data_IF_824153958581
#
_entry.id   IF_824153958581
#
_cell.length_a   1.000
_cell.length_b   1.000
_cell.length_c   1.000
_cell.angle_alpha   90.00
_cell.angle_beta   90.00
_cell.angle_gamma   90.00
#
_symmetry.space_group_name_H-M   'P 1'
#
loop_
_entity.id
_entity.type
_entity.pdbx_description
1 polymer ?
#
# COMPACT_ATOMS: atom_id res chain seq x y z
N UNK A 1 4.20 26.84 10.69
CA UNK A 1 3.06 27.91 9.64
C UNK A 1 2.04 26.86 9.15
N UNK A 2 1.32 27.14 9.36
CA UNK A 2 0.12 25.85 9.09
C UNK A 2 -0.65 25.46 7.67
N UNK A 3 0.17 24.53 7.43
CA UNK A 3 -0.62 23.47 5.66
C UNK A 3 -1.75 23.74 5.88
N UNK A 4 -2.41 25.00 5.17
CA UNK A 4 -3.61 24.49 4.42
C UNK A 4 -3.37 23.97 3.33
N UNK A 5 -4.45 22.83 3.01
CA UNK A 5 -4.44 22.21 1.67
C UNK A 5 -4.96 23.43 0.39
N UNK A 6 -3.98 23.88 -0.29
CA UNK A 6 -4.30 24.63 -1.09
C UNK A 6 -4.86 24.22 -2.53
N UNK A 7 -6.31 24.75 -2.53
CA UNK A 7 -7.54 24.12 -3.77
C UNK A 7 -6.56 24.34 -5.07
N UNK A 8 -5.93 25.09 -5.35
CA UNK A 8 -5.18 25.07 -6.67
C UNK A 8 -4.22 23.97 -6.48
N UNK A 9 -3.18 23.91 -5.64
CA UNK A 9 -2.40 22.64 -5.53
C UNK A 9 -2.53 21.46 -5.77
N UNK A 10 -4.33 21.15 -5.56
CA UNK A 10 -5.00 19.78 -5.67
C UNK A 10 -5.58 19.83 -7.05
N UNK A 11 -5.86 20.59 -6.96
CA UNK A 11 -6.22 20.91 -8.96
C UNK A 11 -5.34 20.57 -9.60
N UNK A 12 -4.35 20.89 -9.26
CA UNK A 12 -2.67 20.74 -9.58
C UNK A 12 -2.43 19.10 -10.18
N UNK A 13 -2.33 18.79 -9.01
CA UNK A 13 -2.15 17.48 -8.82
C UNK A 13 -3.11 16.44 -9.70
N UNK A 14 -4.38 16.52 -9.05
CA UNK A 14 -5.60 16.15 -10.37
C UNK A 14 -5.34 15.93 -11.30
N UNK A 15 -4.67 16.90 -11.60
CA UNK A 15 -4.46 16.96 -13.47
C UNK A 15 -3.09 15.97 -13.96
N UNK A 16 -2.36 16.24 -12.74
CA UNK A 16 -0.58 15.38 -13.48
C UNK A 16 -1.34 13.97 -14.27
N UNK A 17 -0.50 13.47 -15.31
CA UNK A 17 -0.70 12.58 -16.07
C UNK A 17 -0.52 10.90 -15.32
N UNK A 18 0.24 10.88 -14.02
CA UNK A 18 0.45 9.68 -13.64
C UNK A 18 -0.84 9.74 -12.15
N UNK A 19 -1.39 10.39 -12.07
CA UNK A 19 -2.68 10.70 -11.29
C UNK A 19 -3.82 10.46 -12.06
N UNK A 20 -3.89 11.11 -13.43
CA UNK A 20 -4.97 10.47 -14.04
C UNK A 20 -5.15 9.29 -14.56
N UNK A 21 -4.36 8.40 -14.81
CA UNK A 21 -3.73 7.15 -15.17
C UNK A 21 -4.48 5.95 -13.60
N UNK A 22 -3.93 6.81 -12.84
CA UNK A 22 -4.47 5.99 -11.35
C UNK A 22 -5.65 5.84 -11.39
N UNK A 23 -6.38 7.34 -11.58
CA UNK A 23 -7.45 7.67 -11.69
C UNK A 23 -8.61 6.47 -12.74
N UNK A 24 -7.78 6.53 -13.85
CA UNK A 24 -8.87 5.57 -14.69
C UNK A 24 -8.84 4.05 -14.27
N UNK A 25 -7.95 3.77 -13.61
CA UNK A 25 -7.95 2.21 -13.10
C UNK A 25 -8.60 2.29 -11.72
N UNK A 26 -8.93 2.95 -10.92
CA UNK A 26 -9.75 3.59 -9.82
C UNK A 26 -11.17 3.54 -10.44
N UNK A 27 -11.46 4.14 -11.26
CA UNK A 27 -12.81 4.66 -12.09
C UNK A 27 -13.13 2.84 -12.86
N UNK A 28 -12.39 2.49 -13.15
CA UNK A 28 -12.79 1.54 -13.16
C UNK A 28 -13.05 0.30 -12.75
N UNK A 29 -12.65 0.04 -11.37
CA UNK A 29 -12.52 -0.32 -10.19
C UNK A 29 -13.93 -0.18 -9.70
N UNK A 30 -14.03 0.83 -9.16
CA UNK A 30 -15.27 1.51 -8.40
C UNK A 30 -16.45 1.06 -9.31
N UNK A 31 -16.38 1.18 -10.57
CA UNK A 31 -17.67 1.12 -11.64
C UNK A 31 -18.12 -0.50 -11.95
N UNK A 32 -17.06 -1.58 -10.59
CA UNK A 32 -17.77 -2.82 -10.63
C UNK A 32 -19.25 -2.78 -9.81
N UNK A 33 -18.84 -1.91 -8.27
CA UNK A 33 -19.80 -1.97 -7.98
C UNK A 33 -21.27 -1.45 -7.99
N UNK A 34 -22.25 -2.02 -7.74
CA UNK A 34 -22.53 -2.81 -6.30
C UNK A 34 -22.51 -4.62 -7.14
N UNK A 35 -21.41 -5.28 -6.47
CA UNK A 35 -21.11 -6.56 -6.93
C UNK A 35 -22.39 -7.55 -7.17
N UNK A 36 -22.74 -7.91 -7.98
CA UNK A 36 -24.24 -8.60 -8.05
C UNK A 36 -24.01 -10.67 -7.71
N UNK A 37 -22.62 -11.08 -8.39
CA UNK A 37 -22.70 -12.69 -8.15
C UNK A 37 -21.39 -12.93 -7.14
N UNK A 38 -22.10 -14.00 -6.64
CA UNK A 38 -21.23 -14.84 -5.59
C UNK A 38 -20.07 -14.86 -5.83
N UNK A 39 -19.34 -15.28 -7.10
CA UNK A 39 -17.95 -14.94 -7.54
C UNK A 39 -17.07 -14.15 -6.99
N UNK A 40 -17.56 -12.63 -7.26
CA UNK A 40 -17.20 -11.57 -7.69
C UNK A 40 -17.33 -11.41 -6.07
N UNK A 41 -18.10 -11.82 -5.42
CA UNK A 41 -18.38 -11.19 -3.84
C UNK A 41 -16.76 -11.60 -2.99
N UNK A 42 -16.74 -12.96 -3.14
CA UNK A 42 -15.80 -14.35 -3.09
C UNK A 42 -14.62 -14.03 -3.11
N UNK A 43 -14.42 -13.49 -4.24
CA UNK A 43 -13.18 -12.71 -5.04
C UNK A 43 -13.01 -11.70 -4.38
N UNK A 44 -13.35 -10.50 -4.16
CA UNK A 44 -13.35 -9.37 -3.23
C UNK A 44 -13.36 -9.35 -1.71
N UNK A 45 -13.97 -10.13 -1.11
CA UNK A 45 -14.01 -11.49 0.15
C UNK A 45 -12.11 -11.68 0.43
N UNK A 46 -11.95 -12.32 -0.48
CA UNK A 46 -10.57 -12.88 -0.60
C UNK A 46 -9.04 -11.87 -0.83
N UNK A 47 -9.59 -11.00 -1.95
CA UNK A 47 -8.88 -9.90 -2.04
C UNK A 47 -8.34 -9.33 -0.70
N UNK A 48 -9.83 -8.64 0.24
CA UNK A 48 -9.66 -7.85 1.27
C UNK A 48 -9.03 -8.77 2.21
N UNK A 49 -8.88 -9.19 2.34
CA UNK A 49 -8.33 -10.78 3.22
C UNK A 49 -6.88 -10.72 3.13
N UNK A 50 -6.04 -10.56 1.90
CA UNK A 50 -4.95 -10.81 1.73
C UNK A 50 -4.29 -9.27 2.01
N UNK A 51 -4.89 -8.16 1.49
CA UNK A 51 -4.89 -6.78 1.46
C UNK A 51 -4.44 -6.05 2.69
N UNK A 52 -5.05 -6.85 3.88
CA UNK A 52 -4.67 -6.37 4.98
C UNK A 52 -3.37 -7.65 5.62
N UNK A 53 -3.61 -8.82 5.41
CA UNK A 53 -2.52 -9.37 5.80
C UNK A 53 -0.93 -8.76 4.92
N UNK A 54 -0.87 -8.37 3.38
CA UNK A 54 0.07 -7.76 3.04
C UNK A 54 0.54 -6.27 3.32
N UNK A 55 -0.67 -5.40 3.70
CA UNK A 55 -0.28 -4.14 4.84
C UNK A 55 0.23 -3.99 6.08
N UNK A 56 -0.37 -4.99 6.75
CA UNK A 56 0.28 -5.36 8.28
C UNK A 56 1.61 -6.32 8.30
N UNK A 57 2.00 -7.36 7.41
CA UNK A 57 3.13 -7.63 6.98
C UNK A 57 4.22 -6.57 6.63
N UNK A 58 3.75 -5.35 5.42
CA UNK A 58 4.24 -4.54 5.42
C UNK A 58 5.09 -3.35 6.28
N UNK A 59 3.92 -3.20 6.96
CA UNK A 59 4.51 -2.29 8.57
C UNK A 59 5.01 -2.67 9.34
N UNK A 60 4.82 -4.42 9.83
CA UNK A 60 5.66 -4.86 10.78
C UNK A 60 7.01 -4.83 10.08
N UNK A 61 7.31 -4.98 8.89
CA UNK A 61 8.92 -4.57 8.47
C UNK A 61 9.31 -3.59 8.19
N UNK A 62 8.70 -2.42 8.57
CA UNK A 62 8.87 -1.00 8.28
C UNK A 62 9.37 -0.80 9.71
N UNK A 63 8.42 -1.73 10.65
CA UNK A 63 8.39 -1.40 12.25
C UNK A 63 9.80 -2.31 13.05
N UNK A 64 10.20 -3.40 12.24
CA UNK A 64 11.32 -4.06 13.28
C UNK A 64 12.22 -3.81 12.34
N UNK A 65 12.19 -3.42 10.83
CA UNK A 65 13.62 -3.63 9.79
C UNK A 65 13.71 -4.81 9.79
N UNK A 66 13.49 -5.65 10.05
CA UNK A 66 13.99 -7.56 10.04
C UNK A 66 12.85 -7.90 8.72
N UNK A 67 13.81 -9.26 8.75
CA UNK A 67 13.08 -10.09 7.35
C UNK A 67 12.20 -10.65 8.15
N UNK A 68 10.26 -10.25 7.74
CA UNK A 68 9.15 -10.57 7.87
C UNK A 68 9.31 -11.24 6.75
N UNK A 69 8.37 -12.68 7.19
CA UNK A 69 7.66 -13.61 5.84
C UNK A 69 6.33 -12.96 5.79
N UNK A 70 5.73 -13.40 4.57
CA UNK A 70 4.80 -13.15 4.23
C UNK A 70 3.96 -14.78 5.32
N UNK A 71 4.36 -15.68 4.85
CA UNK A 71 3.49 -16.47 5.98
C UNK A 71 3.76 -16.16 7.16
N UNK A 72 4.82 -15.76 7.90
CA UNK A 72 4.39 -15.70 9.19
C UNK A 72 3.69 -14.56 9.41
N UNK A 73 2.66 -13.49 8.24
CA UNK A 73 2.00 -12.88 8.64
C UNK A 73 0.94 -13.48 8.07
N UNK A 74 0.93 -14.13 7.62
CA UNK A 74 -0.37 -15.43 7.85
C UNK A 74 -0.49 -15.88 8.31
N UNK A 75 0.04 -16.41 9.28
CA UNK A 75 -0.29 -17.58 10.78
C UNK A 75 -0.59 -16.63 11.80
N UNK A 76 -0.01 -15.41 11.89
CA UNK A 76 -0.11 -14.48 12.94
C UNK A 76 -1.74 -13.76 12.57
N UNK A 77 -2.40 -13.77 11.38
CA UNK A 77 -3.53 -13.08 11.08
C UNK A 77 -4.45 -14.29 11.11
N UNK A 78 -3.87 -15.85 11.31
CA UNK A 78 -5.26 -16.81 11.34
C UNK A 78 -4.81 -17.10 12.98
N UNK A 79 -4.64 -16.10 14.14
CA UNK A 79 -4.56 -15.93 15.32
C UNK A 79 -2.97 -16.74 16.04
N UNK A 80 -2.41 -16.90 15.91
CA UNK A 80 -0.78 -17.29 16.26
C UNK A 80 -0.06 -16.01 16.91
N UNK A 81 0.30 -16.36 17.75
CA UNK A 81 1.17 -15.80 19.20
C UNK A 81 2.39 -15.90 19.19
N UNK A 82 3.04 -16.99 18.65
CA UNK A 82 4.46 -17.60 18.92
C UNK A 82 4.86 -18.63 17.17
N UNK A 83 6.20 -18.25 16.65
CA UNK A 83 6.75 -18.90 15.44
C UNK A 83 7.41 -19.48 16.13
N UNK A 84 7.58 -21.22 16.02
CA UNK A 84 8.71 -21.77 15.84
C UNK A 84 10.16 -21.34 15.05
N UNK A 85 11.23 -21.13 15.84
CA UNK A 85 12.14 -20.60 15.18
C UNK A 85 12.28 -19.43 14.68
N UNK A 86 11.38 -18.32 14.89
CA UNK A 86 10.97 -16.86 14.14
C UNK A 86 11.64 -16.23 15.86
N UNK A 87 11.86 -15.10 15.39
CA UNK A 87 12.19 -14.26 16.47
C UNK A 87 11.08 -13.71 17.29
N UNK A 88 10.83 -13.60 18.76
CA UNK A 88 9.79 -12.95 18.84
C UNK A 88 9.07 -11.78 19.03
N UNK A 89 10.20 -11.05 18.63
CA UNK A 89 10.05 -9.44 18.38
C UNK A 89 9.19 -9.08 17.05
N UNK A 90 9.58 -10.25 16.32
CA UNK A 90 9.02 -10.40 14.79
C UNK A 90 7.49 -10.43 14.92
N UNK A 91 6.83 -11.61 15.61
CA UNK A 91 5.65 -12.24 15.97
C UNK A 91 4.92 -11.01 16.91
N UNK A 92 5.48 -10.22 17.82
CA UNK A 92 4.80 -9.09 18.72
C UNK A 92 4.81 -8.17 17.66
N UNK A 93 5.32 -7.64 16.93
CA UNK A 93 5.25 -6.60 16.06
C UNK A 93 4.22 -6.71 14.95
N UNK A 94 4.05 -8.33 14.44
CA UNK A 94 3.12 -8.69 13.59
C UNK A 94 1.68 -8.39 14.48
N UNK A 95 1.41 -9.03 15.92
CA UNK A 95 0.24 -8.57 16.65
C UNK A 95 -0.20 -7.01 16.39
N UNK A 96 0.97 -6.41 16.96
CA UNK A 96 0.98 -5.00 17.41
C UNK A 96 0.15 -4.30 16.31
N UNK A 97 0.82 -4.61 14.48
CA UNK A 97 0.23 -3.72 13.35
C UNK A 97 -1.27 -4.23 13.61
N UNK A 98 -1.51 -5.38 13.60
CA UNK A 98 -2.64 -6.34 14.03
C UNK A 98 -3.59 -5.53 14.48
N UNK A 99 -3.55 -5.58 15.58
CA UNK A 99 -4.37 -4.48 16.49
C UNK A 99 -4.93 -3.25 16.38
N UNK A 100 -3.49 -2.37 15.96
CA UNK A 100 -3.44 -1.02 15.60
C UNK A 100 -4.45 -0.52 14.11
N UNK A 101 -4.39 -1.63 13.22
CA UNK A 101 -5.41 -2.08 11.92
C UNK A 101 -6.36 -2.12 12.27
N UNK A 102 -7.06 -3.40 13.25
CA UNK A 102 -8.04 -3.29 14.17
C UNK A 102 -8.70 -1.75 15.19
N UNK A 103 -7.85 -1.04 15.38
CA UNK A 103 -8.28 0.26 16.25
C UNK A 103 -8.70 0.96 15.30
N UNK A 104 -7.89 1.10 13.91
CA UNK A 104 -8.47 1.92 13.20
C UNK A 104 -9.31 2.02 12.05
N UNK A 105 -10.56 0.38 12.31
CA UNK A 105 -11.27 0.13 11.22
C UNK A 105 -12.55 1.16 11.26
N UNK A 106 -12.74 1.58 12.70
CA UNK A 106 -13.90 2.43 12.70
C UNK A 106 -13.60 3.64 12.14
N UNK A 107 -12.29 4.43 11.60
CA UNK A 107 -12.18 5.73 11.07
C UNK A 107 -12.85 5.84 9.89
N UNK A 108 -12.55 5.44 9.43
CA UNK A 108 -13.40 4.99 7.88
C UNK A 108 -14.72 5.76 8.20
N UNK A 109 -15.17 5.46 9.06
CA UNK A 109 -16.63 5.69 9.49
C UNK A 109 -17.13 6.87 9.99
N UNK A 110 -16.33 7.25 11.03
CA UNK A 110 -16.12 8.18 12.10
C UNK A 110 -15.47 9.70 11.93
N UNK A 111 -14.70 9.14 11.50
CA UNK A 111 -13.21 10.43 11.33
C UNK A 111 -12.61 10.42 11.99
N UNK A 112 -12.72 9.79 13.74
CA UNK A 112 -12.13 10.20 15.05
C UNK A 112 -10.83 9.88 14.92
N UNK A 113 -9.89 11.01 14.54
CA UNK A 113 -8.65 11.30 14.80
C UNK A 113 -7.70 10.68 15.80
N UNK A 114 -8.45 10.18 16.91
CA UNK A 114 -7.97 9.77 18.25
C UNK A 114 -7.52 8.38 18.15
N UNK A 115 -8.29 7.68 17.29
CA UNK A 115 -7.93 5.99 16.83
C UNK A 115 -6.44 6.08 16.31
N UNK A 116 -6.30 6.77 15.30
CA UNK A 116 -4.98 7.38 14.49
C UNK A 116 -3.86 7.68 16.04
N UNK A 117 -3.70 8.28 16.78
CA UNK A 117 -3.31 8.74 18.34
C UNK A 117 -2.93 7.27 19.09
N UNK A 118 -4.24 6.86 19.10
CA UNK A 118 -4.48 5.56 20.38
C UNK A 118 -3.25 4.61 19.00
N UNK A 119 -3.57 4.22 18.00
CA UNK A 119 -2.72 2.90 16.97
C UNK A 119 -1.09 3.89 17.27
N UNK A 120 -0.94 5.15 17.07
CA UNK A 120 0.89 5.59 16.73
C UNK A 120 1.27 5.33 18.56
N UNK A 121 0.72 5.31 19.54
CA UNK A 121 0.94 4.83 20.51
C UNK A 121 1.35 3.48 21.00
N UNK A 122 0.40 2.44 20.58
CA UNK A 122 0.86 1.43 20.57
C UNK A 122 1.82 0.73 19.59
N UNK A 123 1.86 1.18 18.46
CA UNK A 123 3.03 0.70 17.53
C UNK A 123 4.36 1.44 18.24
N UNK A 124 4.53 1.93 19.60
CA UNK A 124 5.52 2.96 19.51
C UNK A 124 6.12 3.72 18.58
N UNK A 125 5.87 4.59 17.95
CA UNK A 125 6.02 5.44 17.42
C UNK A 125 7.31 6.36 17.54
N UNK A 126 7.48 6.51 18.76
CA UNK A 126 8.42 7.52 19.29
C UNK A 126 8.10 8.97 18.93
N UNK A 127 7.11 9.17 18.86
CA UNK A 127 6.40 10.56 18.53
C UNK A 127 6.92 11.53 20.10
N UNK A 128 7.39 12.37 19.46
CA UNK A 128 7.53 13.27 21.11
C UNK A 128 6.31 14.30 20.77
N UNK A 129 6.42 14.74 22.13
CA UNK A 129 4.92 16.04 22.22
C UNK A 129 4.49 16.74 21.35
N UNK A 130 5.60 17.61 20.86
CA UNK A 130 5.27 18.29 19.80
C UNK A 130 5.13 18.02 18.87
N UNK A 131 5.67 17.01 17.68
CA UNK A 131 5.24 15.83 16.59
C UNK A 131 3.87 14.98 17.28
N UNK A 132 3.27 14.69 17.92
CA UNK A 132 2.12 14.11 18.29
C UNK A 132 1.07 15.36 18.40
N UNK A 133 1.88 16.07 19.06
CA UNK A 133 0.42 17.21 18.54
C UNK A 133 0.26 18.06 17.01
N UNK A 134 1.25 18.47 16.34
CA UNK A 134 1.24 18.45 15.09
C UNK A 134 0.51 17.62 14.24
N UNK A 135 1.16 15.94 14.45
CA UNK A 135 0.01 15.29 13.66
C UNK A 135 -1.31 15.13 13.43
N UNK A 136 -1.51 15.63 15.26
CA UNK A 136 -3.05 15.31 15.62
C UNK A 136 -3.76 16.62 14.85
N UNK A 137 -2.88 18.16 15.14
CA UNK A 137 -3.91 18.99 14.04
C UNK A 137 -3.73 18.95 12.69
N UNK A 138 -2.54 18.41 11.97
CA UNK A 138 -2.51 17.73 10.61
C UNK A 138 -3.78 16.78 10.25
N UNK A 139 -4.16 15.71 11.37
CA UNK A 139 -5.18 15.02 11.10
C UNK A 139 -6.61 15.47 11.20
N UNK A 140 -6.83 16.45 12.17
CA UNK A 140 -8.17 17.76 12.07
C UNK A 140 -8.38 18.45 10.83
N UNK A 141 -7.43 19.01 10.69
CA UNK A 141 -7.56 19.59 9.04
C UNK A 141 -7.74 18.85 7.83
N UNK A 142 -7.30 17.54 8.09
CA UNK A 142 -7.49 16.66 6.84
C UNK A 142 -9.26 16.17 6.87
N UNK A 143 -9.84 16.17 8.13
CA UNK A 143 -10.55 15.96 8.21
C UNK A 143 -11.60 16.82 8.01
N UNK A 144 -11.40 17.89 8.26
CA UNK A 144 -12.16 19.44 8.10
C UNK A 144 -12.44 18.89 6.38
N UNK A 145 -11.34 18.64 5.43
CA UNK A 145 -11.62 18.73 4.19
C UNK A 145 -12.23 17.73 3.68
N UNK A 146 -12.44 16.11 4.23
CA UNK A 146 -13.23 15.11 3.83
C UNK A 146 -14.60 15.27 3.05
N UNK A 147 -15.38 16.30 3.35
CA UNK A 147 -16.98 16.27 2.91
C UNK A 147 -16.44 16.53 1.64
N UNK A 148 -15.60 17.79 1.64
CA UNK A 148 -15.27 18.40 0.19
C UNK A 148 -14.56 17.47 -0.97
N UNK A 149 -13.65 16.76 -0.78
CA UNK A 149 -12.94 15.68 -1.53
C UNK A 149 -13.87 14.60 -1.36
N UNK A 150 -14.16 13.81 -0.84
CA UNK A 150 -15.45 13.04 -0.83
C UNK A 150 -16.31 12.52 -2.22
N UNK A 151 -16.91 13.92 -1.89
CA UNK A 151 -18.37 14.14 -2.99
C UNK A 151 -19.47 13.48 -2.72
N UNK A 152 -20.13 12.71 -3.62
CA UNK A 152 -21.06 11.84 -3.87
C UNK A 152 -20.46 10.47 -4.04
N UNK A 153 -19.07 10.45 -4.30
CA UNK A 153 -18.61 8.58 -4.73
C UNK A 153 -18.66 8.64 -5.76
N UNK A 154 -18.81 9.47 -6.82
CA UNK A 154 -18.66 9.40 -8.08
C UNK A 154 -17.80 8.12 -8.87
N UNK A 155 -18.04 7.41 -10.25
CA UNK A 155 -16.64 6.46 -10.36
C UNK A 155 -15.83 7.76 -11.38
N UNK A 156 -16.42 8.71 -11.31
CA UNK A 156 -15.88 9.58 -12.76
C UNK A 156 -14.30 9.36 -12.81
N UNK A 157 -13.46 9.41 -13.89
CA UNK A 157 -12.21 9.45 -13.92
C UNK A 157 -11.83 11.05 -13.13
N UNK A 158 -11.99 12.22 -12.80
CA UNK A 158 -11.89 13.47 -12.60
C UNK A 158 -12.55 13.77 -11.02
N UNK A 159 -13.66 12.81 -10.23
CA UNK A 159 -13.98 12.35 -9.25
C UNK A 159 -12.32 11.79 -8.37
N UNK A 160 -12.27 10.53 -8.84
CA UNK A 160 -11.65 9.62 -8.19
C UNK A 160 -10.02 10.42 -8.04
N UNK A 161 -9.93 11.04 -8.98
CA UNK A 161 -8.55 11.95 -9.19
C UNK A 161 -7.78 12.90 -8.36
N UNK A 162 -9.08 13.85 -7.78
CA UNK A 162 -9.33 14.65 -7.09
C UNK A 162 -9.34 13.74 -5.51
N UNK A 163 -10.08 12.99 -5.03
CA UNK A 163 -9.67 11.88 -4.47
C UNK A 163 -8.07 11.23 -4.18
N UNK A 164 -7.88 11.01 -4.77
CA UNK A 164 -6.03 11.09 -4.94
C UNK A 164 -5.25 11.83 -4.83
N UNK A 165 -5.81 12.84 -5.35
CA UNK A 165 -4.81 13.95 -5.02
C UNK A 165 -4.78 14.29 -3.69
N UNK A 166 -5.77 14.69 -3.17
CA UNK A 166 -6.54 14.73 -1.60
C UNK A 166 -5.68 13.97 -0.66
N UNK A 167 -5.90 12.34 -1.10
CA UNK A 167 -4.56 11.48 -0.26
C UNK A 167 -3.34 11.50 -0.44
N UNK A 168 -2.87 11.75 -1.30
CA UNK A 168 -1.30 12.48 -1.45
C UNK A 168 -1.28 13.45 -0.81
N UNK A 169 -1.82 14.55 -0.69
CA UNK A 169 -1.61 15.98 0.13
C UNK A 169 -1.42 15.53 1.31
N UNK A 170 -2.97 14.68 1.95
CA UNK A 170 -2.60 14.57 3.11
C UNK A 170 -1.31 13.51 3.44
N UNK A 171 -0.83 12.34 2.82
CA UNK A 171 0.26 11.27 2.96
C UNK A 171 1.39 12.68 3.26
N UNK A 172 1.13 13.58 2.11
CA UNK A 172 2.54 14.40 1.95
C UNK A 172 2.92 15.40 3.26
N UNK A 173 1.64 15.80 4.25
CA UNK A 173 1.56 17.08 5.10
C UNK A 173 1.94 16.08 6.56
N UNK A 174 0.93 14.77 6.80
CA UNK A 174 1.92 13.76 7.87
C UNK A 174 3.14 13.65 7.68
N UNK A 175 3.48 12.90 6.66
CA UNK A 175 5.14 12.49 6.43
C UNK A 175 5.89 13.52 6.98
N UNK A 176 5.42 14.59 6.67
CA UNK A 176 6.41 15.80 6.95
C UNK A 176 6.55 16.35 8.61
N UNK A 177 5.49 16.10 8.95
CA UNK A 177 5.09 16.20 10.81
C UNK A 177 6.05 15.16 11.37
N UNK A 178 5.98 14.13 10.98
CA UNK A 178 6.56 12.81 11.95
C UNK A 178 8.28 12.88 10.98
N UNK A 179 8.56 13.35 10.19
CA UNK A 179 10.18 13.35 9.71
C UNK A 179 10.64 14.77 9.78
N UNK A 180 10.23 16.11 10.05
CA UNK A 180 10.42 17.39 10.64
C UNK A 180 11.11 17.25 12.45
N UNK A 181 11.22 15.65 13.66
CA UNK A 181 11.63 15.71 14.12
C UNK A 181 13.33 15.73 14.57
N UNK A 182 14.16 15.21 13.15
CA UNK A 182 15.69 15.40 13.47
C UNK A 182 16.41 17.08 13.26
N UNK A 183 14.89 18.19 13.19
CA UNK A 183 15.82 19.41 13.24
C UNK A 183 15.60 20.28 14.27
N UNK A 184 14.99 20.18 15.20
CA UNK A 184 15.60 20.18 17.20
C UNK A 184 16.20 19.66 17.91
N UNK A 185 17.28 20.28 17.82
CA UNK A 185 18.09 20.31 18.85
C UNK A 185 18.30 18.96 20.20
N UNK A 186 19.42 18.11 20.00
CA UNK A 186 19.76 17.79 21.20
C UNK A 186 19.01 16.38 21.48
N UNK A 187 18.78 14.96 20.96
CA UNK A 187 18.78 13.76 21.43
C UNK A 187 19.84 13.32 22.54
N UNK A 188 19.73 13.42 23.59
CA UNK A 188 20.91 12.46 24.40
C UNK A 188 20.98 10.94 23.95
N UNK A 189 20.20 10.44 23.29
CA UNK A 189 19.91 8.93 23.04
C UNK A 189 21.00 8.67 22.08
N UNK A 190 21.49 8.99 21.45
CA UNK A 190 22.57 8.89 20.41
C UNK A 190 23.63 8.32 21.22
N UNK A 191 24.12 7.25 20.42
CA UNK A 191 25.40 6.54 21.40
C UNK A 191 26.44 8.03 20.84
N UNK A 192 27.57 7.88 21.73
CA UNK A 192 28.53 9.31 21.34
C UNK A 192 28.99 8.50 19.58
N UNK A 193 29.03 8.64 18.66
CA UNK A 193 29.45 8.13 17.81
C UNK A 193 31.21 9.36 17.85
N UNK A 194 31.97 8.16 18.31
CA UNK A 194 33.65 8.75 18.60
C UNK A 194 33.74 9.34 16.96
N UNK A 195 33.94 10.88 17.08
CA UNK A 195 34.82 11.90 15.85
C UNK A 195 36.05 10.82 15.67
N UNK A 196 35.63 10.60 14.21
CA UNK A 196 37.07 9.87 13.88
C UNK A 196 37.12 8.83 12.58
N UNK A 197 35.65 8.23 12.60
CA UNK A 197 35.52 7.15 11.53
C UNK A 197 34.72 7.30 10.29
N UNK A 198 35.43 7.12 9.29
CA UNK A 198 34.53 7.61 7.50
C UNK A 198 32.66 7.47 7.75
N UNK A 199 32.41 8.18 7.59
CA UNK A 199 30.90 8.11 7.65
C UNK A 199 30.20 6.61 6.40
N UNK A 200 30.28 5.79 7.08
CA UNK A 200 29.88 4.16 6.72
C UNK A 200 28.14 4.24 6.65
N UNK A 201 27.85 3.69 5.56
CA UNK A 201 26.39 3.62 4.71
C UNK A 201 25.35 3.45 6.12
N UNK A 202 25.93 2.81 7.01
CA UNK A 202 24.86 2.19 8.67
C UNK A 202 24.38 3.62 9.30
N UNK A 203 25.06 4.58 8.95
CA UNK A 203 23.99 5.92 9.42
C UNK A 203 22.58 6.46 9.40
N UNK A 204 22.90 6.44 7.45
CA UNK A 204 21.83 6.61 6.91
C UNK A 204 20.57 5.68 7.01
N UNK A 205 21.30 4.06 7.08
CA UNK A 205 20.37 2.98 7.43
C UNK A 205 19.63 3.05 8.66
N UNK A 206 20.32 3.42 9.62
CA UNK A 206 19.53 3.32 10.74
C UNK A 206 18.44 4.78 10.94
N UNK A 207 18.50 6.26 10.38
CA UNK A 207 18.17 7.27 10.22
C UNK A 207 16.47 7.02 9.26
N UNK A 208 17.10 6.51 8.01
CA UNK A 208 15.87 5.62 7.41
C UNK A 208 15.01 4.79 7.74
N UNK A 209 15.78 3.85 8.81
CA UNK A 209 14.58 2.55 9.91
C UNK A 209 13.95 3.41 10.65
N UNK A 210 14.86 4.56 11.44
CA UNK A 210 13.73 5.39 12.66
C UNK A 210 12.62 6.02 12.00
N UNK A 211 12.63 6.84 11.14
CA UNK A 211 11.38 7.68 10.26
C UNK A 211 10.57 6.72 9.73
N UNK A 212 10.81 5.51 9.15
CA UNK A 212 10.12 4.49 8.99
C UNK A 212 9.58 4.26 9.94
N UNK A 213 9.88 3.67 11.16
CA UNK A 213 9.58 3.68 12.55
C UNK A 213 8.12 4.67 13.00
N UNK A 214 8.62 5.72 12.98
CA UNK A 214 7.50 6.89 12.93
C UNK A 214 6.51 7.27 12.22
N UNK A 215 6.71 6.77 10.57
CA UNK A 215 5.87 6.95 10.02
C UNK A 215 4.58 5.38 9.99
N UNK A 216 5.36 4.02 10.37
CA UNK A 216 4.26 2.79 10.21
C UNK A 216 2.85 3.27 10.12
N UNK A 217 2.71 4.20 11.20
CA UNK A 217 0.97 4.45 11.65
C UNK A 217 -0.16 4.69 10.66
N UNK A 218 0.94 5.82 9.62
CA UNK A 218 0.06 6.16 8.37
C UNK A 218 0.22 5.22 7.29
N UNK A 219 1.33 4.65 7.69
CA UNK A 219 0.50 3.10 6.20
C UNK A 219 -0.54 2.62 6.44
N UNK A 220 -0.75 2.27 7.47
CA UNK A 220 -2.13 1.79 8.05
C UNK A 220 -3.54 2.99 7.88
N UNK A 221 -3.20 3.87 8.62
CA UNK A 221 -3.90 4.98 8.19
C UNK A 221 -4.56 5.82 7.03
N UNK A 222 -3.34 5.49 6.14
CA UNK A 222 -4.01 6.04 4.48
C UNK A 222 -5.05 5.02 3.97
N UNK A 223 -4.80 3.96 4.18
CA UNK A 223 -5.78 2.88 3.93
C UNK A 223 -7.73 3.48 3.96
N UNK A 224 -7.60 3.82 5.58
CA UNK A 224 -9.00 4.44 5.88
C UNK A 224 -9.19 5.63 5.90
N UNK A 225 -8.15 6.07 5.35
CA UNK A 225 -8.18 7.54 4.53
C UNK A 225 -8.82 7.47 3.17
N UNK A 226 -8.35 6.39 2.84
CA UNK A 226 -8.90 6.09 1.78
C UNK A 226 -10.39 6.40 1.27
N UNK A 227 -10.37 4.83 2.44
CA UNK A 227 -11.56 4.19 2.28
C UNK A 227 -13.14 5.45 3.19
N UNK A 228 -12.48 6.04 3.39
CA UNK A 228 -13.48 7.51 4.29
C UNK A 228 -13.69 8.40 3.06
N UNK A 229 -12.65 8.66 2.18
CA UNK A 229 -13.18 9.75 0.53
C UNK A 229 -13.59 8.27 -0.22
N UNK A 230 -14.09 7.52 0.09
CA UNK A 230 -14.45 6.22 -1.42
C UNK A 230 -13.26 6.27 -2.84
N UNK A 231 -12.28 6.06 -1.99
CA UNK A 231 -10.76 5.92 -3.19
C UNK A 231 -10.78 4.17 -2.66
N UNK A 232 -10.31 3.40 -3.85
CA UNK A 232 -10.02 2.13 -3.18
C UNK A 232 -8.32 1.79 -2.59
N UNK A 233 -8.84 1.35 -1.14
CA UNK A 233 -7.35 0.98 -0.61
C UNK A 233 -5.91 1.03 -1.66
N UNK A 234 -4.55 0.62 -0.79
CA UNK A 234 -3.22 0.87 -1.21
C UNK A 234 -3.05 -0.66 -0.70
N UNK A 235 -1.88 -0.82 -1.39
CA UNK A 235 -1.03 -1.62 -1.00
C UNK A 235 0.49 -1.69 -0.88
N UNK A 236 1.21 -0.47 -0.36
CA UNK A 236 2.55 -0.46 -0.17
C UNK A 236 3.64 -0.76 0.34
N UNK A 237 4.75 -1.79 -0.53
CA UNK A 237 5.56 -2.88 0.77
C UNK A 237 6.26 -1.59 1.23
N UNK A 238 6.92 -2.17 2.40
CA UNK A 238 7.60 -1.75 3.06
C UNK A 238 9.11 -0.79 2.26
N UNK A 239 9.63 -1.22 1.48
CA UNK A 239 9.99 -0.40 0.33
C UNK A 239 10.12 0.35 -0.43
N UNK A 240 8.72 0.59 -0.44
CA UNK A 240 8.24 2.03 -1.49
C UNK A 240 7.37 2.57 -0.58
N UNK A 241 6.97 2.37 0.58
CA UNK A 241 6.69 3.16 1.91
C UNK A 241 7.84 3.97 2.71
N UNK A 242 9.16 2.94 2.17
CA UNK A 242 10.03 3.62 3.43
C UNK A 242 10.50 4.49 2.07
N UNK A 243 10.65 4.07 0.51
CA UNK A 243 10.77 5.11 -0.31
C UNK A 243 10.45 6.71 -0.45
N UNK A 244 9.09 6.75 0.10
CA UNK A 244 8.40 7.90 0.11
C UNK A 244 9.06 8.99 1.08
N UNK A 245 8.83 7.87 2.54
CA UNK A 245 9.25 8.40 3.98
C UNK A 245 11.03 9.27 3.28
N UNK A 246 11.34 8.90 2.67
CA UNK A 246 12.86 9.30 2.51
C UNK A 246 13.15 10.45 1.36
N UNK A 247 12.22 10.18 0.50
CA UNK A 247 12.23 11.39 -0.49
C UNK A 247 10.78 12.64 0.67
N UNK A 248 10.26 12.32 1.21
CA UNK A 248 10.29 13.02 2.39
C UNK A 248 11.23 13.81 3.36
N UNK A 249 11.99 12.68 3.63
CA UNK A 249 13.02 13.66 4.83
C UNK A 249 14.04 14.04 4.44
N UNK A 250 14.50 13.72 2.91
CA UNK A 250 16.00 14.47 2.71
C UNK A 250 16.24 15.54 1.71
N UNK A 251 15.06 16.22 1.53
CA UNK A 251 15.12 17.82 1.17
C UNK A 251 15.79 18.73 2.15
N UNK A 252 17.10 19.04 2.07
CA UNK A 252 18.08 20.17 2.77
C UNK A 252 17.50 21.18 2.26
N UNK A 253 16.67 21.89 2.66
CA UNK A 253 15.91 23.10 3.26
C UNK A 253 15.05 23.35 2.54
N UNK A 254 13.76 22.60 2.25
CA UNK A 254 12.54 22.35 1.66
C UNK A 254 11.49 21.34 2.13
N UNK A 255 10.15 21.55 2.45
CA UNK A 255 9.24 20.24 2.36
C UNK A 255 9.14 19.84 1.32
N UNK A 256 9.02 17.95 1.23
CA UNK A 256 8.61 17.20 0.11
C UNK A 256 7.58 18.04 -0.79
N UNK A 257 7.50 17.81 -2.27
CA UNK A 257 6.08 18.40 -2.59
C UNK A 257 5.41 17.51 -2.62
N UNK A 258 3.97 17.89 -2.52
CA UNK A 258 3.03 17.02 -3.24
C UNK A 258 2.96 15.98 -4.59
N UNK A 259 3.54 17.14 -5.31
CA UNK A 259 4.06 16.15 -6.73
C UNK A 259 5.00 15.42 -6.55
N UNK A 260 6.23 15.61 -5.75
CA UNK A 260 7.19 14.57 -5.92
C UNK A 260 6.44 13.03 -5.16
N UNK A 261 5.74 13.21 -4.42
CA UNK A 261 4.85 12.05 -3.80
C UNK A 261 3.79 11.91 -4.87
N UNK A 262 3.18 12.79 -5.17
CA UNK A 262 2.31 12.31 -6.33
C UNK A 262 3.16 11.15 -7.77
N UNK A 263 4.42 11.68 -7.99
CA UNK A 263 5.14 10.93 -8.92
C UNK A 263 5.12 9.69 -8.21
N UNK A 264 5.57 9.23 -7.17
CA UNK A 264 5.42 8.19 -6.45
C UNK A 264 4.03 7.18 -6.00
N UNK A 265 3.70 7.99 -5.66
CA UNK A 265 2.15 7.09 -4.93
C UNK A 265 1.12 6.49 -6.33
N UNK A 266 1.27 7.78 -7.21
CA UNK A 266 0.14 7.32 -8.56
C UNK A 266 0.17 6.31 -9.06
N UNK A 267 1.80 5.77 -9.46
CA UNK A 267 1.83 4.47 -10.47
C UNK A 267 1.92 3.39 -8.86
N UNK A 268 2.05 3.73 -8.08
CA UNK A 268 1.61 2.13 -6.95
C UNK A 268 -0.06 2.15 -6.51
N UNK A 269 -0.46 2.95 -6.46
CA UNK A 269 -1.90 2.78 -6.60
C UNK A 269 -2.74 2.51 -7.78
N UNK A 270 -2.16 2.91 -9.10
CA UNK A 270 -2.53 2.08 -10.21
C UNK A 270 -2.19 0.80 -10.27
N UNK A 271 -1.46 0.38 -10.25
CA UNK A 271 -0.89 -1.04 -10.26
C UNK A 271 -1.87 -1.81 -9.34
N UNK A 272 -2.24 -1.58 -8.00
CA UNK A 272 -2.70 -2.04 -7.00
C UNK A 272 -4.49 -2.04 -7.35
N UNK A 273 -4.93 -0.57 -7.86
CA UNK A 273 -6.48 -1.06 -8.70
C UNK A 273 -6.36 -1.77 -9.55
N UNK A 274 -5.45 -2.28 -10.60
CA UNK A 274 -5.47 -2.70 -11.83
C UNK A 274 -5.59 -4.27 -11.34
N UNK A 275 -4.67 -4.33 -10.30
CA UNK A 275 -4.32 -6.12 -9.81
C UNK A 275 -5.92 -6.16 -9.29
N UNK A 276 -6.24 -5.34 -8.23
CA UNK A 276 -7.52 -5.54 -7.38
C UNK A 276 -8.89 -5.69 -8.58
N UNK A 277 -9.12 -4.89 -9.42
CA UNK A 277 -9.92 -4.94 -10.50
C UNK A 277 -9.86 -6.73 -11.22
N UNK A 278 -8.78 -6.90 -11.69
CA UNK A 278 -8.64 -8.53 -12.11
C UNK A 278 -9.13 -9.61 -10.78
N UNK A 279 -8.44 -9.56 -9.86
CA UNK A 279 -8.76 -10.26 -9.16
C UNK A 279 -10.38 -10.52 -8.74
N UNK A 280 -10.99 -9.27 -8.87
CA UNK A 280 -12.57 -9.34 -9.03
C UNK A 280 -13.30 -9.94 -9.60
N UNK A 281 -13.00 -9.94 -10.70
CA UNK A 281 -13.45 -10.31 -12.53
C UNK A 281 -12.88 -11.60 -12.82
N UNK A 282 -11.82 -12.42 -12.28
CA UNK A 282 -10.88 -13.40 -12.52
C UNK A 282 -12.15 -14.60 -12.28
N UNK A 283 -12.04 -15.27 -13.18
CA UNK A 283 -12.97 -16.10 -13.52
C UNK A 283 -12.00 -18.38 -13.35
N UNK A 284 -11.62 -18.84 -12.28
CA UNK A 284 -10.77 -19.40 -12.15
C UNK A 284 -11.50 -20.86 -12.83
N UNK A 285 -12.75 -21.31 -13.61
CA UNK A 285 -13.01 -22.58 -14.35
C UNK A 285 -13.06 -22.05 -15.68
N UNK A 286 -13.41 -20.50 -15.96
CA UNK A 286 -12.67 -20.39 -17.65
C UNK A 286 -11.65 -20.35 -18.02
N UNK A 287 -10.46 -19.40 -16.31
CA UNK A 287 -9.10 -20.24 -16.37
C UNK A 287 -8.27 -20.99 -16.92
N UNK A 288 -8.99 -22.34 -16.19
CA UNK A 288 -8.38 -23.54 -16.32
C UNK A 288 -8.79 -24.14 -17.50
N UNK A 289 -10.15 -23.80 -18.22
CA UNK A 289 -10.18 -24.57 -19.06
C UNK A 289 -9.67 -23.49 -20.34
N UNK A 290 -9.14 -22.64 -20.53
CA UNK A 290 -8.57 -21.75 -21.43
C UNK A 290 -7.53 -22.51 -21.31
N UNK A 291 -6.17 -23.28 -19.75
CA UNK A 291 -5.37 -23.60 -19.63
C UNK A 291 -5.26 -24.86 -20.50
N UNK A 292 -6.01 -26.17 -20.35
CA UNK A 292 -6.47 -27.54 -20.65
C UNK A 292 -6.30 -27.34 -22.21
N UNK A 293 -7.18 -26.17 -22.95
CA UNK A 293 -7.24 -26.05 -24.29
C UNK A 293 -5.74 -25.45 -24.84
N UNK A 294 -5.03 -24.68 -24.31
CA UNK A 294 -4.05 -24.17 -24.69
C UNK A 294 -3.07 -25.29 -24.74
N UNK A 295 -2.88 -26.25 -23.62
CA UNK A 295 -2.24 -27.39 -23.60
C UNK A 295 -2.39 -28.38 -24.46
N UNK A 296 -3.35 -28.55 -25.10
CA UNK A 296 -3.89 -29.68 -25.82
C UNK A 296 -3.47 -28.90 -27.30
N UNK A 297 -3.59 -27.78 -27.61
CA UNK A 297 -2.87 -26.93 -28.63
C UNK A 297 -1.29 -27.45 -28.97
N UNK A 298 -0.88 -27.20 -27.63
CA UNK A 298 0.52 -26.96 -28.29
C UNK A 298 0.71 -28.56 -27.91
N UNK A 299 0.32 -29.35 -27.79
CA UNK A 299 0.43 -31.02 -27.86
C UNK A 299 0.32 -31.54 -28.93
N UNK A 300 -0.55 -31.24 -30.03
CA UNK A 300 -1.46 -30.82 -31.47
C UNK A 300 -0.26 -30.18 -32.29
N UNK A 301 0.45 -29.12 -32.05
CA UNK A 301 1.30 -28.35 -32.86
C UNK A 301 3.00 -29.26 -32.21
N UNK A 302 2.97 -29.93 -31.70
CA UNK A 302 4.21 -30.66 -31.36
C UNK A 302 3.94 -31.67 -32.02
N UNK A 303 2.78 -32.53 -32.01
CA UNK A 303 2.86 -33.88 -32.91
C UNK A 303 2.58 -33.36 -34.62
N UNK A 304 2.25 -32.68 -34.80
CA UNK A 304 1.73 -32.45 -36.54
C UNK A 304 3.48 -31.83 -36.70
N UNK A 305 4.26 -31.21 -36.18
CA UNK A 305 5.49 -30.50 -36.34
C UNK A 305 6.96 -32.06 -36.39
N UNK A 306 6.28 -32.84 -35.31
CA UNK A 306 7.14 -34.68 -35.64
C UNK A 306 6.91 -35.50 -36.34
N UNK A 307 5.83 -35.01 -36.94
CA UNK A 307 5.42 -36.02 -38.58
C UNK A 307 5.30 -34.86 -39.63
N UNK A 308 6.22 -34.17 -39.87
CA UNK A 308 6.01 -33.20 -40.63
C UNK A 308 6.84 -33.93 -41.85
N UNK A 309 7.77 -34.72 -41.40
CA UNK A 309 9.06 -35.37 -41.92
C UNK A 309 9.08 -36.81 -42.03
N UNK A 310 7.82 -37.59 -41.51
CA UNK A 310 7.55 -38.86 -41.88
C UNK A 310 7.03 -38.60 -43.70
N UNK A 311 7.57 -39.57 -44.40
CA UNK A 311 7.01 -40.08 -45.32
C UNK A 311 5.85 -41.11 -45.76
N UNK A 312 4.90 -40.50 -46.19
CA UNK A 312 3.46 -41.40 -46.40
C UNK A 312 3.85 -42.22 -47.10
N UNK A 313 4.21 -43.61 -46.63
CA UNK A 313 3.95 -44.60 -47.19
C UNK A 313 2.67 -45.03 -47.60
N UNK A 314 2.65 -44.62 -49.26
CA UNK A 314 1.44 -45.59 -49.92
C UNK A 314 1.29 -46.72 -50.07
N UNK A 315 1.76 -47.67 -49.70
CA UNK A 315 1.79 -49.01 -49.43
C UNK A 315 0.97 -50.07 -48.24
N UNK A 316 1.35 -48.98 -47.33
CA UNK A 316 0.48 -49.19 -46.10
C UNK A 316 -0.84 -49.49 -46.23
N UNK A 317 -1.56 -51.14 -46.04
CA UNK A 317 -3.19 -51.73 -46.15
C UNK A 317 -3.96 -50.57 -45.24
N UNK A 318 -5.18 -50.38 -45.27
CA UNK A 318 -6.05 -49.76 -44.44
C UNK A 318 -6.01 -50.35 -42.92
N UNK A 319 -5.95 -49.81 -41.76
CA UNK A 319 -6.06 -50.43 -40.74
C UNK A 319 -7.49 -50.46 -40.35
N UNK A 320 -8.44 -51.66 -40.49
CA UNK A 320 -9.70 -52.07 -39.82
C UNK A 320 -9.92 -51.35 -38.75
N UNK A 321 -10.51 -50.60 -38.16
CA UNK A 321 -11.11 -50.27 -36.73
C UNK A 321 -12.33 -50.95 -36.23
#
# INVERSE_FOLDING_TARGET
MAVVFDNDQLKHVATMQQVQQAAQAGSALIALWPLSTAQRLGNDAKYTENLQVRVTWAAARVLTGQDVTLADAEFVYEGATDIPGRPQEVVDALLAVNDAYERLEDYSRTGDVSLVMTAAEELNSGWSESAAKAVAATLERIEACVPDCRGDGSSEVGAVSRRLAFVIAASTALLVEVSDYGKSVDDPLLPDCVEGEPKSSGVADISCQQAGRRAAVLMLYLNELCERVILPRLALTDVQFCQIVEECAEFEGASPSVEAVAEVLAPLAQAEWVRHHDEIVFDPVAAKKAASEKEEQRKKAALAEKFKDVPEDKNKPPVEL
#
